data_IF_008059749661
#
_entry.id   IF_008059749661
#
_cell.length_a   1.000
_cell.length_b   1.000
_cell.length_c   1.000
_cell.angle_alpha   90.00
_cell.angle_beta   90.00
_cell.angle_gamma   90.00
#
_symmetry.space_group_name_H-M   'P 1'
#
loop_
_entity.id
_entity.type
_entity.pdbx_description
1 polymer ?
#
# COMPACT_ATOMS: atom_id res chain seq x y z
N UNK A 1 23.14 -0.39 -13.46
CA UNK A 1 24.03 0.50 -12.53
C UNK A 1 23.87 1.82 -13.14
N UNK A 2 23.87 2.52 -12.18
CA UNK A 2 23.57 4.31 -12.91
C UNK A 2 24.92 4.61 -13.46
N UNK A 3 25.54 5.01 -14.65
CA UNK A 3 26.74 5.63 -14.36
C UNK A 3 26.98 6.65 -15.11
N UNK A 4 27.40 7.88 -15.01
CA UNK A 4 27.65 9.31 -15.21
C UNK A 4 29.24 9.58 -15.29
N UNK A 5 29.89 9.81 -16.29
CA UNK A 5 31.17 10.66 -16.37
C UNK A 5 31.25 11.67 -15.62
N UNK A 6 32.37 11.99 -14.99
CA UNK A 6 32.71 13.04 -14.22
C UNK A 6 32.28 14.36 -14.47
N UNK A 7 32.06 14.91 -15.56
CA UNK A 7 31.42 16.16 -16.09
C UNK A 7 29.87 16.04 -15.54
N UNK A 8 29.50 15.37 -16.08
CA UNK A 8 27.58 14.95 -16.17
C UNK A 8 27.70 15.28 -14.77
N UNK A 9 28.64 14.09 -13.90
CA UNK A 9 28.32 14.11 -12.24
C UNK A 9 28.53 15.50 -11.75
N UNK A 10 28.94 16.61 -12.31
CA UNK A 10 29.61 17.68 -11.87
C UNK A 10 28.25 18.97 -12.52
N UNK A 11 27.78 18.15 -13.26
CA UNK A 11 27.02 19.25 -14.11
C UNK A 11 25.14 18.96 -13.22
N UNK A 12 24.76 17.72 -12.63
CA UNK A 12 24.43 17.46 -11.44
C UNK A 12 23.86 17.47 -10.73
N UNK A 13 25.83 17.99 -9.65
CA UNK A 13 25.76 18.63 -8.43
C UNK A 13 25.17 20.19 -8.61
N UNK A 14 25.90 20.20 -9.73
CA UNK A 14 25.68 22.35 -9.87
C UNK A 14 23.83 22.41 -10.06
N UNK A 15 23.46 21.55 -10.78
CA UNK A 15 21.65 21.53 -10.72
C UNK A 15 20.87 21.35 -9.63
N UNK A 16 21.26 20.79 -8.76
CA UNK A 16 21.18 20.29 -7.54
C UNK A 16 21.67 21.45 -6.50
N UNK A 17 22.44 21.98 -6.73
CA UNK A 17 23.12 23.41 -5.77
C UNK A 17 21.77 24.46 -6.47
N UNK A 18 21.56 24.80 -7.56
CA UNK A 18 20.64 25.98 -7.75
C UNK A 18 19.36 25.49 -7.17
N UNK A 19 18.59 24.30 -6.80
CA UNK A 19 17.50 23.66 -6.39
C UNK A 19 17.38 23.91 -5.03
N UNK A 20 18.53 24.10 -4.28
CA UNK A 20 19.51 23.99 -3.06
C UNK A 20 18.38 22.38 -2.54
N UNK A 21 18.86 21.62 -3.18
CA UNK A 21 18.91 19.99 -2.98
C UNK A 21 19.68 18.95 -2.85
N UNK A 22 21.28 19.22 -2.96
CA UNK A 22 21.93 19.05 -3.41
C UNK A 22 22.85 18.61 -1.94
N UNK A 23 22.04 18.90 -0.49
CA UNK A 23 22.63 18.13 0.64
C UNK A 23 21.33 18.14 1.57
N UNK A 24 21.39 17.57 3.08
CA UNK A 24 20.38 17.36 3.37
C UNK A 24 20.29 18.48 4.77
N UNK A 25 18.97 19.05 4.56
CA UNK A 25 18.22 20.35 4.60
C UNK A 25 18.76 20.56 6.54
N UNK A 26 18.90 21.56 6.76
CA UNK A 26 19.13 22.36 7.84
C UNK A 26 17.84 22.85 7.90
N UNK A 27 17.73 22.78 9.72
CA UNK A 27 16.52 23.37 10.39
C UNK A 27 15.72 24.56 10.12
N UNK A 28 17.07 25.40 9.20
CA UNK A 28 16.30 26.87 8.70
C UNK A 28 16.16 26.81 7.45
N UNK A 29 16.43 25.97 6.71
CA UNK A 29 15.82 25.20 5.31
C UNK A 29 14.20 25.00 4.79
N UNK A 30 13.91 25.02 3.64
CA UNK A 30 12.72 24.90 2.89
C UNK A 30 12.57 23.45 3.15
N UNK A 31 12.84 22.80 2.76
CA UNK A 31 12.68 21.41 3.04
C UNK A 31 12.64 20.66 4.87
N UNK A 32 12.98 21.57 5.82
CA UNK A 32 12.22 20.99 7.10
C UNK A 32 11.14 22.21 7.40
N UNK A 33 10.24 21.11 8.18
CA UNK A 33 9.12 21.81 8.71
C UNK A 33 8.61 20.87 9.83
N UNK A 34 8.72 21.91 11.39
CA UNK A 34 8.02 21.49 12.40
C UNK A 34 8.85 19.93 12.88
N UNK A 35 9.67 19.58 12.51
CA UNK A 35 10.27 18.54 12.67
C UNK A 35 10.06 17.28 11.30
N UNK A 36 9.63 17.94 10.21
CA UNK A 36 9.52 16.98 9.37
C UNK A 36 10.67 17.28 8.18
N UNK A 37 10.57 16.40 7.40
CA UNK A 37 11.95 16.89 6.41
C UNK A 37 10.83 16.86 5.20
N UNK A 38 10.64 17.42 4.07
CA UNK A 38 9.71 17.71 3.33
C UNK A 38 10.83 17.73 1.71
N UNK A 39 11.14 16.63 1.17
CA UNK A 39 11.81 16.82 -0.19
C UNK A 39 11.28 17.37 -1.46
N UNK A 40 11.81 18.66 -1.85
CA UNK A 40 11.34 19.58 -2.86
C UNK A 40 10.87 18.18 -3.94
N UNK A 41 9.93 17.89 -4.71
CA UNK A 41 9.53 17.38 -5.69
C UNK A 41 8.93 17.86 -6.06
N UNK A 42 9.28 17.42 -8.09
CA UNK A 42 8.56 17.88 -8.93
C UNK A 42 8.11 16.93 -9.64
N UNK A 43 6.80 16.57 -9.61
CA UNK A 43 6.17 15.54 -10.11
C UNK A 43 5.95 15.54 -11.82
N UNK A 44 6.40 14.40 -12.48
CA UNK A 44 5.95 13.97 -14.27
C UNK A 44 4.58 14.41 -14.18
N UNK A 45 3.93 14.26 -13.15
CA UNK A 45 2.30 14.14 -13.66
C UNK A 45 1.61 15.29 -12.37
N UNK A 46 0.42 15.03 -12.63
CA UNK A 46 -0.52 16.07 -11.86
C UNK A 46 -2.01 15.21 -12.25
N UNK A 47 -2.93 15.23 -10.71
CA UNK A 47 -4.02 15.04 -11.04
C UNK A 47 -5.65 15.73 -10.41
N UNK A 48 -5.71 15.78 -11.39
CA UNK A 48 -7.06 16.61 -11.84
C UNK A 48 -8.74 16.37 -11.13
N UNK A 49 -9.73 17.23 -10.44
CA UNK A 49 -10.67 16.86 -9.72
C UNK A 49 -11.53 16.09 -10.24
N UNK A 50 -11.25 15.87 -11.89
CA UNK A 50 -12.86 15.32 -12.67
C UNK A 50 -11.97 13.89 -13.09
N UNK A 51 -10.34 13.20 -12.79
CA UNK A 51 -9.98 12.03 -12.74
C UNK A 51 -10.88 11.07 -11.88
N UNK A 52 -11.06 9.76 -11.75
CA UNK A 52 -11.01 8.89 -11.19
C UNK A 52 -9.84 7.86 -10.50
N UNK A 53 -9.43 8.11 -9.70
CA UNK A 53 -7.99 7.77 -8.81
C UNK A 53 -8.53 6.14 -8.18
N UNK A 54 -7.75 5.01 -8.54
CA UNK A 54 -8.09 4.10 -8.12
C UNK A 54 -6.54 3.86 -7.00
N UNK A 55 -6.99 2.94 -5.82
CA UNK A 55 -5.85 2.87 -4.73
C UNK A 55 -5.84 1.82 -4.30
N UNK A 56 -4.30 1.01 -4.77
CA UNK A 56 -4.33 -0.63 -3.98
C UNK A 56 -3.41 -0.12 -3.10
N UNK A 57 -3.56 -1.34 -2.15
CA UNK A 57 -2.13 -1.16 -1.06
C UNK A 57 -2.60 -1.72 0.14
N UNK A 58 -1.86 -0.74 1.17
CA UNK A 58 -1.81 -1.02 2.78
C UNK A 58 -2.50 -0.32 3.04
N UNK A 59 -2.71 -0.53 4.55
CA UNK A 59 -3.64 1.04 5.57
C UNK A 59 -3.43 2.07 5.22
N UNK A 60 -2.23 2.37 4.90
CA UNK A 60 -2.19 3.64 4.61
C UNK A 60 -2.72 4.23 2.79
N UNK A 61 -3.05 3.26 2.53
CA UNK A 61 -3.70 4.23 0.84
C UNK A 61 -5.05 4.66 1.04
N UNK A 62 -5.45 4.29 2.87
CA UNK A 62 -6.88 4.22 3.37
C UNK A 62 -7.19 5.60 3.27
N UNK A 63 -6.13 6.14 4.58
CA UNK A 63 -5.81 7.52 4.29
C UNK A 63 -5.79 8.92 3.06
N UNK A 64 -4.89 8.12 2.32
CA UNK A 64 -5.09 8.88 0.99
C UNK A 64 -6.25 8.84 0.51
N UNK A 65 -7.17 7.80 0.26
CA UNK A 65 -8.75 7.86 -0.05
C UNK A 65 -9.56 8.30 0.61
N UNK A 66 -9.53 8.93 1.87
CA UNK A 66 -9.94 9.47 2.56
C UNK A 66 -10.07 11.29 2.39
N UNK A 67 -9.28 11.45 2.41
CA UNK A 67 -8.48 12.83 1.57
C UNK A 67 -9.30 13.65 0.43
N UNK A 68 -8.62 12.37 -0.78
CA UNK A 68 -8.66 12.74 -1.71
C UNK A 68 -10.79 12.82 -2.08
N UNK A 69 -11.21 11.92 -1.61
CA UNK A 69 -12.41 11.62 -1.62
C UNK A 69 -13.26 12.85 -0.97
N UNK A 70 -12.79 13.71 0.24
CA UNK A 70 -13.06 14.87 0.84
C UNK A 70 -13.11 16.01 -0.44
N UNK A 71 -11.85 15.83 -1.31
CA UNK A 71 -11.67 16.81 -2.41
C UNK A 71 -12.66 16.80 -3.39
N UNK A 72 -13.31 15.54 -3.27
CA UNK A 72 -14.18 15.61 -4.53
C UNK A 72 -13.85 14.46 -5.65
N UNK A 73 -12.39 14.37 -5.35
CA UNK A 73 -12.09 13.23 -6.57
C UNK A 73 -13.29 12.16 -6.04
N UNK A 74 -13.60 10.82 -7.39
CA UNK A 74 -13.74 9.60 -7.76
C UNK A 74 -12.96 8.61 -7.18
N UNK A 75 -12.93 8.05 -5.79
CA UNK A 75 -11.97 7.01 -5.33
C UNK A 75 -13.16 5.75 -5.45
N UNK A 76 -13.48 4.63 -6.52
CA UNK A 76 -14.10 3.65 -6.02
C UNK A 76 -14.27 2.78 -5.08
N UNK A 77 -11.99 2.72 -4.34
CA UNK A 77 -12.64 1.88 -3.33
C UNK A 77 -12.86 2.59 -1.83
N UNK A 78 -12.65 3.67 -1.85
CA UNK A 78 -13.36 4.15 -0.62
C UNK A 78 -15.05 4.45 -0.78
N UNK A 79 -15.44 3.84 -1.88
CA UNK A 79 -17.49 3.47 -2.09
C UNK A 79 -17.70 2.37 -1.50
N UNK A 80 -16.40 1.26 -1.21
CA UNK A 80 -16.85 -0.36 -0.93
C UNK A 80 -17.22 -0.19 0.66
N UNK A 81 -18.71 -1.04 0.38
CA UNK A 81 -18.72 -1.28 1.57
C UNK A 81 -19.56 -2.49 2.06
N UNK A 82 -19.34 -3.06 2.89
CA UNK A 82 -20.02 -4.41 3.48
C UNK A 82 -20.79 -4.47 4.66
N UNK A 83 -21.89 -5.60 4.81
CA UNK A 83 -22.66 -5.62 5.93
C UNK A 83 -21.80 -5.71 7.18
N UNK A 84 -22.08 -4.58 8.75
CA UNK A 84 -21.76 -5.08 9.15
C UNK A 84 -21.64 -5.53 10.60
N UNK A 85 -21.99 -7.11 10.34
CA UNK A 85 -22.72 -8.27 11.42
C UNK A 85 -20.95 -8.84 10.74
N UNK A 86 -20.29 -9.06 8.76
CA UNK A 86 -19.71 -9.74 8.63
C UNK A 86 -17.88 -9.12 8.85
N UNK A 87 -17.70 -8.03 9.56
CA UNK A 87 -16.83 -7.28 10.27
C UNK A 87 -17.16 -6.70 11.33
N UNK A 88 -15.95 -6.59 12.10
CA UNK A 88 -16.25 -5.99 13.43
C UNK A 88 -15.89 -3.97 13.13
N UNK A 89 -15.63 -3.88 11.94
CA UNK A 89 -15.05 -2.38 11.26
C UNK A 89 -15.32 -2.23 10.11
N UNK A 90 -16.85 -2.70 9.01
CA UNK A 90 -16.48 -2.54 7.74
C UNK A 90 -15.68 -1.25 7.22
N UNK A 91 -15.32 -1.36 6.27
CA UNK A 91 -14.79 -0.49 5.20
C UNK A 91 -13.81 -0.80 4.19
N UNK A 92 -13.31 0.23 3.32
CA UNK A 92 -12.30 -0.14 2.88
C UNK A 92 -11.21 -0.90 2.83
N UNK A 93 -10.90 -1.28 4.29
CA UNK A 93 -9.63 -1.90 5.00
C UNK A 93 -9.53 -3.55 4.40
N UNK A 94 -10.59 -3.91 4.56
CA UNK A 94 -11.15 -4.99 3.45
C UNK A 94 -10.11 -4.85 2.14
N UNK A 95 -10.02 -4.14 1.45
CA UNK A 95 -9.51 -4.29 0.36
C UNK A 95 -8.05 -3.86 0.24
N UNK A 96 -7.63 -4.00 1.53
CA UNK A 96 -6.24 -3.50 1.77
C UNK A 96 -4.60 -4.92 1.45
N UNK A 97 -4.33 -5.15 0.40
CA UNK A 97 -3.06 -5.36 -0.37
C UNK A 97 -2.05 -5.37 0.21
N UNK A 98 -0.95 -5.95 1.27
CA UNK A 98 0.22 -5.12 1.53
C UNK A 98 1.61 -6.16 1.15
N UNK A 99 1.67 -7.12 -0.06
CA UNK A 99 2.50 -7.41 -0.29
C UNK A 99 2.58 -7.31 -2.22
N UNK A 100 3.69 -7.34 -2.90
CA UNK A 100 3.83 -7.16 -4.47
C UNK A 100 2.91 -8.93 -5.11
N UNK A 101 3.27 -9.82 -4.51
CA UNK A 101 2.40 -10.60 -4.73
C UNK A 101 1.07 -11.06 -4.75
N UNK A 102 0.54 -10.43 -3.83
CA UNK A 102 -1.43 -10.14 -3.99
C UNK A 102 -1.81 -8.80 -4.76
N UNK A 103 -0.82 -8.23 -4.53
CA UNK A 103 -1.20 -6.87 -5.87
C UNK A 103 -1.10 -7.15 -7.26
N UNK A 104 0.21 -8.12 -7.64
CA UNK A 104 -0.04 -8.69 -8.74
C UNK A 104 -1.14 -9.28 -9.61
N UNK A 105 -1.79 -10.11 -8.27
CA UNK A 105 -2.84 -11.47 -8.42
C UNK A 105 -4.05 -10.47 -8.69
N UNK A 106 -4.24 -9.26 -8.13
CA UNK A 106 -5.43 -8.33 -8.14
C UNK A 106 -4.87 -7.58 -9.52
N UNK A 107 -4.24 -7.43 -10.05
CA UNK A 107 -4.14 -6.33 -11.26
C UNK A 107 -3.95 -7.52 -12.18
N UNK A 108 -4.07 -8.74 -12.16
CA UNK A 108 -4.02 -10.22 -13.13
C UNK A 108 -5.58 -10.24 -13.06
N UNK A 109 -6.28 -10.36 -12.37
CA UNK A 109 -7.67 -11.00 -12.32
C UNK A 109 -8.94 -9.61 -12.72
N UNK A 110 -7.97 -8.62 -12.28
CA UNK A 110 -9.07 -7.22 -13.54
C UNK A 110 -8.50 -7.46 -14.90
N UNK A 111 -7.04 -7.69 -15.55
CA UNK A 111 -7.82 -8.49 -16.96
C UNK A 111 -7.34 -9.26 -17.45
N UNK A 112 -7.98 -10.48 -16.22
CA UNK A 112 -8.08 -11.59 -16.49
C UNK A 112 -6.90 -12.83 -16.98
N UNK A 113 -5.92 -12.67 -16.43
CA UNK A 113 -4.70 -13.43 -16.64
C UNK A 113 -4.83 -14.48 -15.43
N UNK A 114 -5.25 -14.01 -14.71
CA UNK A 114 -5.31 -14.91 -12.77
C UNK A 114 -6.99 -14.97 -12.69
N UNK A 115 -7.16 -15.84 -12.18
CA UNK A 115 -8.82 -16.51 -11.75
C UNK A 115 -8.52 -16.43 -10.35
N UNK A 116 -9.16 -16.43 -9.39
CA UNK A 116 -9.86 -17.45 -8.28
C UNK A 116 -10.70 -18.02 -8.10
N UNK A 117 -10.32 -19.37 -7.63
CA UNK A 117 -11.30 -20.37 -7.79
C UNK A 117 -12.06 -20.59 -6.63
N UNK A 118 -12.87 -21.09 -6.28
CA UNK A 118 -13.73 -20.64 -5.29
C UNK A 118 -13.03 -21.48 -4.11
N UNK A 119 -12.71 -22.17 -4.10
CA UNK A 119 -11.27 -23.51 -3.24
C UNK A 119 -10.34 -22.90 -2.44
N UNK A 120 -9.58 -21.63 -3.38
CA UNK A 120 -8.41 -20.86 -3.62
C UNK A 120 -8.94 -20.10 -1.82
N UNK A 121 -7.58 -20.06 -1.04
CA UNK A 121 -8.09 -19.26 0.35
C UNK A 121 -9.02 -19.13 1.14
N UNK A 122 -9.93 -20.75 0.93
CA UNK A 122 -10.61 -20.47 1.81
C UNK A 122 -10.27 -21.69 3.57
N UNK A 123 -10.70 -21.11 4.26
CA UNK A 123 -9.79 -21.77 5.71
C UNK A 123 -11.98 -22.27 6.59
N UNK A 124 -11.82 -23.26 6.60
CA UNK A 124 -12.66 -24.29 7.47
C UNK A 124 -12.58 -23.77 9.22
N UNK A 125 -13.30 -22.94 9.75
CA UNK A 125 -13.05 -22.68 10.89
C UNK A 125 -14.47 -22.90 12.06
N UNK A 126 -14.55 -22.74 13.13
CA UNK A 126 -15.74 -23.15 13.87
C UNK A 126 -16.85 -21.90 13.49
N UNK A 127 -18.22 -22.39 13.09
CA UNK A 127 -19.18 -21.09 12.80
C UNK A 127 -19.30 -20.95 11.18
N UNK A 128 -17.83 -21.75 10.37
CA UNK A 128 -17.89 -21.40 9.16
C UNK A 128 -16.81 -21.75 8.39
N UNK A 129 -16.24 -19.81 7.29
CA UNK A 129 -15.27 -20.17 6.75
C UNK A 129 -14.73 -18.67 6.73
N UNK A 130 -13.44 -18.63 6.64
CA UNK A 130 -12.49 -17.43 6.68
C UNK A 130 -11.52 -17.12 5.58
N UNK A 131 -11.57 -16.12 4.48
CA UNK A 131 -11.09 -16.03 3.56
C UNK A 131 -9.45 -15.63 3.51
N UNK A 132 -9.12 -16.24 3.35
CA UNK A 132 -7.34 -15.68 3.62
C UNK A 132 -6.79 -14.41 2.38
N UNK A 133 -7.88 -14.11 1.70
CA UNK A 133 -7.12 -13.33 0.68
C UNK A 133 -7.68 -11.94 0.96
N UNK A 134 -8.11 -12.00 2.67
CA UNK A 134 -8.49 -10.84 3.39
C UNK A 134 -7.59 -10.64 4.71
N UNK A 135 -6.97 -9.77 4.73
CA UNK A 135 -6.26 -9.46 6.00
C UNK A 135 -6.67 -8.94 7.12
N UNK A 136 -7.69 -8.77 7.49
CA UNK A 136 -8.32 -8.19 8.59
C UNK A 136 -9.79 -9.09 9.08
N UNK A 137 -9.78 -8.60 10.68
CA UNK A 137 -9.91 -9.74 11.30
C UNK A 137 -11.80 -9.79 10.74
N UNK A 138 -12.05 -11.03 10.46
CA UNK A 138 -13.12 -11.81 9.73
C UNK A 138 -14.25 -12.34 11.02
N UNK A 139 -15.42 -12.10 10.53
CA UNK A 139 -16.05 -13.25 11.31
C UNK A 139 -16.31 -14.38 10.60
N UNK A 140 -16.90 -15.84 10.90
CA UNK A 140 -16.76 -16.81 9.60
C UNK A 140 -18.15 -16.33 9.26
N UNK A 141 -18.57 -16.58 7.94
CA UNK A 141 -19.68 -16.94 7.30
C UNK A 141 -19.99 -17.99 6.46
N UNK A 142 -21.04 -17.88 5.91
CA UNK A 142 -21.27 -19.85 5.34
C UNK A 142 -20.18 -19.25 4.06
N UNK A 143 -20.10 -21.03 3.20
CA UNK A 143 -19.01 -20.49 1.90
C UNK A 143 -19.55 -19.58 0.98
N UNK A 144 -21.05 -19.86 0.99
CA UNK A 144 -21.77 -18.98 -0.71
C UNK A 144 -21.78 -17.76 -0.24
N UNK A 145 -21.47 -16.92 1.31
CA UNK A 145 -21.51 -15.94 1.21
C UNK A 145 -20.23 -15.28 1.22
N UNK A 146 -18.77 -15.81 1.51
CA UNK A 146 -17.41 -16.04 1.27
C UNK A 146 -17.83 -15.82 -0.44
N UNK A 147 -18.35 -16.28 -1.12
CA UNK A 147 -17.98 -16.31 -2.28
C UNK A 147 -18.40 -15.63 -3.15
N UNK A 148 -19.76 -14.84 -2.27
CA UNK A 148 -20.63 -13.83 -2.81
C UNK A 148 -19.26 -12.24 -2.37
N UNK A 149 -19.34 -12.03 -1.57
CA UNK A 149 -18.06 -11.22 -1.02
C UNK A 149 -17.00 -11.17 -2.11
N UNK A 150 -16.07 -12.13 -2.45
CA UNK A 150 -15.35 -12.07 -3.18
C UNK A 150 -15.72 -11.43 -4.71
N UNK A 151 -16.88 -12.08 -5.28
CA UNK A 151 -17.35 -11.27 -6.40
C UNK A 151 -17.96 -9.67 -5.90
N UNK A 152 -18.40 -9.56 -4.81
CA UNK A 152 -18.59 -7.86 -4.30
C UNK A 152 -17.00 -6.84 -4.89
N UNK A 153 -16.02 -8.16 -4.25
CA UNK A 153 -14.17 -7.15 -4.09
C UNK A 153 -14.00 -7.32 -5.50
N UNK A 154 -14.33 -8.45 -6.66
CA UNK A 154 -14.18 -7.75 -7.74
C UNK A 154 -14.29 -7.39 -8.93
N UNK A 155 -15.81 -6.92 -8.70
CA UNK A 155 -16.65 -5.91 -8.94
C UNK A 155 -15.81 -4.55 -8.69
N UNK A 156 -15.71 -4.32 -7.79
CA UNK A 156 -14.75 -3.07 -6.98
C UNK A 156 -13.84 -3.14 -7.96
N UNK A 157 -12.94 -4.14 -7.94
CA UNK A 157 -11.51 -3.82 -8.28
C UNK A 157 -11.36 -3.55 -10.05
N UNK A 158 -12.82 -3.66 -10.64
CA UNK A 158 -12.81 -3.98 -12.26
C UNK A 158 -13.49 -2.55 -12.13
N UNK A 159 -13.26 -1.45 -11.85
CA UNK A 159 -13.29 -0.36 -11.39
C UNK A 159 -11.83 0.52 -11.81
N UNK A 160 -10.97 -0.33 -11.30
CA UNK A 160 -9.17 -0.08 -11.93
C UNK A 160 -9.70 0.45 -13.33
N UNK A 161 -9.77 -0.95 -14.13
CA UNK A 161 -9.71 -0.83 -15.49
C UNK A 161 -10.19 1.07 -16.54
N UNK A 162 -11.24 1.54 -15.46
CA UNK A 162 -11.65 2.64 -16.19
C UNK A 162 -10.99 3.94 -15.51
N UNK A 163 -9.96 3.62 -14.39
CA UNK A 163 -9.54 5.32 -13.51
C UNK A 163 -8.22 5.53 -14.51
N UNK A 164 -8.40 7.02 -14.31
CA UNK A 164 -7.13 7.56 -14.60
C UNK A 164 -5.58 7.94 -14.23
N UNK A 165 -5.80 7.64 -12.82
CA UNK A 165 -4.30 7.06 -12.39
C UNK A 165 -4.55 6.12 -11.08
N UNK A 166 -3.45 5.91 -10.36
CA UNK A 166 -3.65 4.82 -9.70
C UNK A 166 -2.60 5.37 -8.90
N UNK A 167 -2.66 4.76 -7.03
CA UNK A 167 -1.96 5.02 -6.16
C UNK A 167 -1.95 3.97 -5.56
N UNK A 168 -0.40 2.93 -5.93
CA UNK A 168 -0.18 2.07 -5.16
C UNK A 168 0.80 2.44 -3.88
N UNK A 169 0.00 1.71 -2.90
CA UNK A 169 1.03 1.47 -1.65
C UNK A 169 1.63 0.12 -1.07
N UNK A 170 2.99 0.26 -1.38
CA UNK A 170 3.91 -0.90 -0.99
C UNK A 170 4.12 -1.03 0.52
N UNK A 171 3.43 -2.23 0.92
CA UNK A 171 3.62 -2.24 2.82
C UNK A 171 4.72 -3.10 3.32
N UNK A 172 4.34 -4.36 2.75
CA UNK A 172 5.78 -5.41 3.20
C UNK A 172 6.16 -6.63 2.53
N UNK A 173 6.98 -7.29 2.96
CA UNK A 173 7.55 -8.17 2.00
C UNK A 173 7.69 -9.18 2.55
N UNK A 174 7.23 -9.55 3.48
CA UNK A 174 6.33 -10.60 4.03
C UNK A 174 5.12 -11.42 3.21
N UNK A 175 4.96 -12.37 3.00
CA UNK A 175 4.00 -13.15 2.50
C UNK A 175 3.66 -14.56 2.58
N UNK A 176 2.64 -15.33 2.46
CA UNK A 176 2.02 -16.27 2.46
C UNK A 176 1.89 -16.88 1.42
N UNK A 177 2.12 -17.90 0.75
CA UNK A 177 1.86 -18.40 -0.49
C UNK A 177 1.67 -20.08 -0.43
N UNK A 178 0.06 -20.39 -1.17
CA UNK A 178 -0.49 -21.31 -1.36
C UNK A 178 0.20 -21.95 -2.53
N UNK A 179 1.01 -22.87 -2.02
CA UNK A 179 1.85 -24.15 -3.47
C UNK A 179 0.55 -24.60 -4.26
N UNK A 180 -0.50 -24.97 -3.63
CA UNK A 180 -1.68 -26.19 -4.10
C UNK A 180 -2.16 -25.68 -4.86
N UNK A 181 -2.44 -23.94 -4.70
CA UNK A 181 -3.35 -23.00 -5.92
C UNK A 181 -2.26 -22.32 -6.82
N UNK A 182 -1.07 -22.32 -6.63
CA UNK A 182 -0.31 -21.52 -6.92
C UNK A 182 -0.24 -19.71 -6.63
N UNK A 183 -0.88 -19.58 -5.58
CA UNK A 183 -1.12 -18.08 -5.28
C UNK A 183 -0.98 -17.29 -3.70
N UNK A 184 -0.45 -16.30 -3.86
CA UNK A 184 -0.27 -15.75 -2.77
C UNK A 184 -1.68 -15.33 -1.87
N UNK A 185 -1.51 -15.38 0.03
CA UNK A 185 -2.68 -15.41 0.31
C UNK A 185 -1.98 -13.86 0.97
N UNK A 186 -3.06 -13.22 1.32
CA UNK A 186 -2.91 -11.45 2.28
C UNK A 186 -2.82 -11.53 3.71
N UNK A 187 -3.47 -12.64 4.29
CA UNK A 187 -3.80 -12.88 5.68
C UNK A 187 -2.69 -14.56 6.01
N UNK A 188 -2.03 -14.54 7.23
CA UNK A 188 -0.74 -16.07 7.76
C UNK A 188 -2.54 -16.95 7.51
N UNK A 189 -2.21 -18.36 7.40
CA UNK A 189 -3.02 -19.37 7.75
C UNK A 189 -2.94 -19.87 9.12
N UNK A 190 -4.43 -20.15 9.54
CA UNK A 190 -4.06 -20.36 11.09
C UNK A 190 -2.74 -21.63 11.25
N UNK A 191 -2.28 -22.02 12.85
CA UNK A 191 -1.72 -23.37 12.98
C UNK A 191 -2.16 -24.46 12.76
N UNK A 192 -3.41 -24.24 12.72
CA UNK A 192 -4.52 -25.51 12.82
C UNK A 192 -4.54 -25.63 11.51
N UNK A 193 -4.60 -24.79 10.41
CA UNK A 193 -4.67 -25.03 8.90
C UNK A 193 -3.19 -25.84 8.43
N UNK A 194 -2.27 -24.99 8.94
CA UNK A 194 -0.75 -25.42 8.11
C UNK A 194 -0.29 -27.14 8.78
N UNK A 195 -1.13 -27.36 9.70
CA UNK A 195 -0.34 -28.52 10.30
C UNK A 195 -1.25 -29.49 9.59
N UNK A 196 -2.76 -29.24 9.28
CA UNK A 196 -3.68 -30.52 8.58
C UNK A 196 -3.30 -30.14 7.25
N UNK A 197 -2.29 -29.36 6.48
CA UNK A 197 -2.23 -29.70 5.04
C UNK A 197 -0.53 -29.52 4.95
N UNK A 198 0.44 -30.15 5.78
CA UNK A 198 2.00 -30.29 5.36
C UNK A 198 2.42 -29.86 3.99
N UNK A 199 3.10 -29.10 3.36
CA UNK A 199 3.98 -28.72 2.64
C UNK A 199 2.90 -28.01 1.99
N UNK A 200 1.97 -27.56 2.14
CA UNK A 200 1.20 -26.42 1.18
C UNK A 200 1.06 -25.21 1.41
N UNK A 201 1.46 -24.56 2.47
CA UNK A 201 2.17 -23.34 3.06
C UNK A 201 3.29 -22.75 3.14
N UNK A 202 3.99 -22.07 2.39
CA UNK A 202 5.11 -21.47 2.63
C UNK A 202 5.03 -19.73 2.98
N UNK A 203 5.96 -19.75 4.08
CA UNK A 203 6.48 -18.11 3.65
C UNK A 203 7.30 -17.47 3.27
N UNK A 204 6.98 -16.64 2.67
CA UNK A 204 7.93 -16.09 1.79
C UNK A 204 8.67 -15.18 2.26
N UNK A 205 9.96 -14.35 2.27
CA UNK A 205 10.16 -13.04 2.68
C UNK A 205 10.61 -12.52 1.38
N UNK A 206 10.25 -11.92 0.36
CA UNK A 206 10.67 -11.22 -0.72
C UNK A 206 11.91 -10.51 -0.59
N UNK A 207 12.92 -10.79 -1.53
CA UNK A 207 14.04 -9.44 -1.81
C UNK A 207 13.21 -8.40 -2.59
N UNK A 208 14.77 -7.91 -3.34
CA UNK A 208 14.37 -6.63 -3.75
C UNK A 208 13.93 -7.09 -5.57
N UNK A 209 14.82 -8.45 -5.94
CA UNK A 209 14.08 -9.12 -7.03
C UNK A 209 13.16 -9.85 -7.59
N UNK A 210 12.79 -10.31 -6.44
CA UNK A 210 11.29 -10.43 -6.50
C UNK A 210 10.16 -9.45 -6.36
N UNK A 211 10.48 -8.62 -5.76
CA UNK A 211 9.54 -7.68 -5.84
C UNK A 211 9.45 -7.04 -6.74
N UNK A 212 10.73 -6.48 -7.86
CA UNK A 212 10.70 -6.15 -8.75
C UNK A 212 10.32 -6.88 -9.68
N UNK A 213 10.66 -8.29 -9.80
CA UNK A 213 9.48 -9.64 -10.88
C UNK A 213 8.27 -9.07 -10.75
N UNK A 214 7.45 -9.08 -9.95
CA UNK A 214 6.22 -9.04 -9.26
C UNK A 214 5.35 -7.31 -9.93
N UNK A 215 6.15 -6.43 -9.43
CA UNK A 215 5.73 -5.52 -9.47
C UNK A 215 6.34 -4.89 -11.29
N UNK A 216 7.09 -5.29 -11.83
CA UNK A 216 7.46 -4.98 -13.41
C UNK A 216 5.96 -5.86 -13.92
N UNK A 217 5.74 -6.71 -13.68
CA UNK A 217 4.79 -7.67 -14.33
C UNK A 217 3.66 -7.05 -14.15
N UNK A 218 3.47 -6.43 -13.03
CA UNK A 218 2.01 -5.53 -12.75
C UNK A 218 1.82 -4.49 -13.10
N UNK A 219 2.89 -3.59 -13.41
CA UNK A 219 2.73 -2.27 -14.44
C UNK A 219 3.20 -2.53 -16.21
N UNK A 220 3.83 -3.60 -16.34
CA UNK A 220 3.85 -3.97 -17.54
C UNK A 220 1.87 -4.23 -18.17
N UNK A 221 1.31 -5.33 -17.31
CA UNK A 221 -0.19 -5.45 -17.78
C UNK A 221 -1.23 -4.54 -17.81
N UNK A 222 -0.70 -3.44 -16.79
CA UNK A 222 -1.58 -2.28 -16.53
C UNK A 222 -1.09 -1.38 -18.05
N UNK A 223 0.01 -0.95 -18.00
CA UNK A 223 0.12 -0.33 -19.02
C UNK A 223 0.01 -1.01 -20.51
N UNK A 224 -0.09 -2.20 -20.98
CA UNK A 224 -0.57 -3.07 -21.93
C UNK A 224 -2.34 -2.69 -21.95
N UNK A 225 -3.33 -2.40 -21.17
CA UNK A 225 -4.49 -2.32 -21.03
C UNK A 225 -5.34 -1.03 -20.90
N UNK A 226 -4.47 -0.78 -20.15
CA UNK A 226 -4.73 1.53 -20.18
C UNK A 226 -3.73 2.58 -20.10
N UNK A 227 -4.14 3.62 -20.09
CA UNK A 227 -3.13 4.61 -20.58
C UNK A 227 -3.21 5.18 -18.64
N UNK A 228 -2.49 5.18 -17.98
CA UNK A 228 -2.67 6.07 -16.80
C UNK A 228 -1.52 6.14 -15.59
N UNK A 229 -1.63 7.17 -15.64
CA UNK A 229 -0.21 7.03 -14.49
C UNK A 229 -0.51 7.34 -13.46
N UNK A 230 0.92 6.16 -12.37
CA UNK A 230 0.79 5.70 -11.20
C UNK A 230 2.20 6.51 -10.05
N UNK A 231 0.85 6.90 -9.12
CA UNK A 231 1.69 7.58 -8.06
C UNK A 231 2.27 6.00 -7.40
N UNK A 232 3.57 5.87 -7.09
CA UNK A 232 4.03 4.56 -6.21
C UNK A 232 4.49 4.94 -4.68
N UNK A 233 4.15 4.42 -3.51
CA UNK A 233 4.87 5.20 -1.94
C UNK A 233 5.27 3.75 -1.36
N UNK A 234 6.18 3.96 -0.07
CA UNK A 234 6.02 3.04 0.69
C UNK A 234 5.54 3.55 2.01
N UNK A 235 4.37 2.79 2.52
CA UNK A 235 3.80 2.47 3.21
C UNK A 235 4.53 3.14 4.73
N UNK A 236 4.56 4.02 5.41
CA UNK A 236 5.33 4.08 6.40
C UNK A 236 5.01 3.47 7.91
N UNK A 237 3.63 2.60 7.75
CA UNK A 237 3.07 1.72 8.87
C UNK A 237 4.29 0.36 8.93
N UNK A 238 4.66 0.04 10.19
CA UNK A 238 5.79 -0.91 9.93
C UNK A 238 5.20 -1.70 9.85
N UNK A 239 5.85 -3.21 9.72
CA UNK A 239 5.17 -4.83 10.08
C UNK A 239 4.85 -5.06 11.58
N UNK A 240 3.55 -5.11 12.05
CA UNK A 240 3.37 -5.87 13.83
C UNK A 240 4.13 -6.86 14.11
N UNK A 241 4.17 -8.12 13.17
CA UNK A 241 4.97 -9.49 13.72
C UNK A 241 5.64 -9.41 12.32
N UNK A 242 6.21 -10.42 12.72
CA UNK A 242 7.36 -11.41 11.52
C UNK A 242 7.03 -12.77 11.56
N UNK A 243 6.84 -13.88 10.77
CA UNK A 243 7.32 -14.81 10.70
C UNK A 243 8.70 -15.44 9.90
N UNK A 244 9.70 -14.68 10.07
CA UNK A 244 11.05 -14.50 9.66
C UNK A 244 11.84 -15.47 10.86
N UNK A 245 11.81 -15.37 12.11
CA UNK A 245 12.38 -15.78 12.88
C UNK A 245 13.11 -14.69 13.88
N UNK A 246 13.53 -13.68 12.91
CA UNK A 246 14.17 -12.52 13.66
C UNK A 246 13.38 -11.22 14.18
N UNK A 247 14.74 -10.65 14.80
CA UNK A 247 13.50 -9.52 15.40
C UNK A 247 13.25 -8.45 14.70
N UNK A 248 11.44 -8.32 14.87
CA UNK A 248 10.23 -7.41 14.04
C UNK A 248 11.27 -6.13 13.70
N UNK A 249 12.16 -5.44 14.59
CA UNK A 249 12.61 -4.01 14.14
C UNK A 249 13.66 -4.28 12.93
N UNK A 250 14.51 -5.45 12.98
CA UNK A 250 15.26 -5.79 11.82
C UNK A 250 14.41 -6.22 10.78
N UNK A 251 13.81 -7.04 10.79
CA UNK A 251 12.67 -7.31 9.76
C UNK A 251 11.69 -6.64 8.97
N UNK A 252 11.05 -5.41 9.77
CA UNK A 252 10.79 -3.99 9.30
C UNK A 252 11.55 -3.45 9.01
N UNK A 253 13.16 -3.35 9.46
CA UNK A 253 14.55 -2.09 8.72
C UNK A 253 14.45 -2.84 6.99
N UNK A 254 14.59 -4.16 6.93
CA UNK A 254 15.16 -4.87 5.85
C UNK A 254 13.47 -4.82 5.08
N UNK A 255 12.30 -4.79 5.39
CA UNK A 255 11.36 -4.53 4.33
C UNK A 255 11.02 -3.41 3.81
N UNK A 256 11.00 -2.46 4.61
CA UNK A 256 11.04 -1.38 3.73
C UNK A 256 12.55 -0.79 2.85
N UNK A 257 13.69 -1.27 3.09
CA UNK A 257 14.86 -1.37 2.47
C UNK A 257 14.16 -1.93 1.32
N UNK A 258 13.93 -2.88 1.02
CA UNK A 258 13.87 -3.81 -0.61
C UNK A 258 12.59 -2.97 -1.07
N UNK A 259 11.70 -2.27 -0.41
CA UNK A 259 10.56 -1.54 -0.93
C UNK A 259 10.94 -0.73 -1.57
N UNK A 260 11.38 0.21 -0.76
CA UNK A 260 12.63 1.78 -1.14
C UNK A 260 13.33 1.32 -2.61
N UNK A 261 14.38 0.66 -2.87
CA UNK A 261 15.22 0.18 -3.69
C UNK A 261 14.14 -0.39 -4.85
N UNK A 262 13.33 -1.58 -4.84
CA UNK A 262 12.05 -1.75 -5.66
C UNK A 262 11.55 -0.47 -6.47
N UNK A 263 11.10 0.49 -5.51
CA UNK A 263 10.39 1.66 -6.26
C UNK A 263 10.98 2.59 -6.98
N UNK A 264 12.41 2.77 -6.48
CA UNK A 264 13.55 3.16 -7.34
C UNK A 264 13.39 2.89 -8.40
N UNK A 265 13.83 1.32 -8.39
CA UNK A 265 14.09 1.06 -10.15
C UNK A 265 12.91 0.93 -10.72
N UNK A 266 11.81 0.60 -10.28
CA UNK A 266 10.61 1.11 -11.08
C UNK A 266 10.51 2.51 -11.76
N UNK A 267 10.40 3.66 -10.64
CA UNK A 267 10.41 5.14 -10.94
C UNK A 267 11.27 5.04 -12.17
N UNK A 268 12.24 4.72 -12.35
CA UNK A 268 13.79 4.87 -12.84
C UNK A 268 13.05 4.28 -14.63
N UNK A 269 12.33 3.06 -14.74
CA UNK A 269 12.02 2.13 -15.70
C UNK A 269 10.63 2.75 -16.49
N UNK A 270 10.27 3.54 -15.57
CA UNK A 270 8.47 3.58 -16.24
C UNK A 270 8.45 4.90 -16.37
N UNK A 271 8.26 5.75 -17.07
CA UNK A 271 8.01 6.80 -17.47
C UNK A 271 6.63 7.57 -16.72
N UNK A 272 5.51 7.11 -16.78
CA UNK A 272 4.44 7.00 -16.01
C UNK A 272 3.98 6.76 -14.70
N UNK A 273 5.11 6.14 -14.00
CA UNK A 273 4.84 6.36 -12.92
C UNK A 273 6.11 7.50 -11.94
N UNK A 274 5.63 7.98 -11.03
CA UNK A 274 6.19 8.99 -10.05
C UNK A 274 6.59 8.25 -8.40
N UNK A 275 6.91 8.92 -7.55
CA UNK A 275 7.69 8.14 -6.63
C UNK A 275 7.08 9.41 -5.20
N UNK A 276 6.28 8.56 -4.67
CA UNK A 276 5.75 9.65 -3.62
C UNK A 276 6.12 9.31 -1.77
N UNK A 277 6.92 10.25 -1.23
CA UNK A 277 8.23 9.94 -0.67
C UNK A 277 7.46 9.89 0.78
N UNK A 278 6.33 8.99 1.09
CA UNK A 278 5.33 9.40 2.53
C UNK A 278 6.35 8.33 3.66
N UNK A 279 7.14 7.12 3.14
CA UNK A 279 8.25 6.56 4.40
C UNK A 279 9.30 7.50 4.61
N UNK A 280 9.87 8.11 3.72
CA UNK A 280 11.19 9.37 4.09
C UNK A 280 10.64 10.54 5.01
N UNK A 281 9.27 10.71 4.56
CA UNK A 281 8.77 12.00 5.32
C UNK A 281 8.17 11.56 6.94
N UNK A 282 7.82 10.80 6.88
CA UNK A 282 7.05 10.01 8.79
C UNK A 282 8.05 9.38 8.98
N UNK A 283 9.13 8.65 8.50
CA UNK A 283 10.98 8.63 9.09
C UNK A 283 11.54 9.57 9.90
N UNK A 284 11.12 10.48 9.51
CA UNK A 284 11.89 11.62 9.59
C UNK A 284 11.55 12.46 10.62
N UNK A 285 10.40 11.61 11.15
CA UNK A 285 9.86 12.54 12.81
C UNK A 285 10.07 11.36 13.69
N UNK A 286 10.46 10.76 13.33
CA UNK A 286 11.15 9.29 14.29
C UNK A 286 10.14 8.59 15.17
N UNK A 287 10.31 8.17 16.58
CA UNK A 287 9.22 7.61 17.18
C UNK A 287 8.07 8.53 17.25
N UNK A 288 8.57 9.91 17.61
CA UNK A 288 7.57 11.13 17.73
C UNK A 288 6.44 11.03 16.84
N UNK A 289 6.56 10.07 15.87
CA UNK A 289 5.57 10.52 14.83
C UNK A 289 5.02 8.88 14.60
N UNK A 290 5.00 8.61 15.88
CA UNK A 290 4.04 6.83 15.79
C UNK A 290 3.02 7.07 16.88
N UNK A 291 1.85 6.46 17.26
CA UNK A 291 1.04 6.52 18.32
C UNK A 291 1.67 5.70 19.42
N UNK A 292 1.14 5.61 20.07
CA UNK A 292 1.70 5.18 21.52
C UNK A 292 2.21 3.49 21.53
N UNK A 293 1.65 2.71 20.44
CA UNK A 293 2.15 1.44 19.96
C UNK A 293 3.30 1.26 18.86
N UNK A 294 3.58 2.15 18.67
CA UNK A 294 4.77 2.35 18.27
C UNK A 294 4.27 1.75 16.36
N UNK A 295 3.39 1.24 16.00
CA UNK A 295 2.90 0.81 15.06
C UNK A 295 1.87 1.63 13.69
N UNK A 296 0.84 2.38 14.39
CA UNK A 296 0.27 3.39 13.68
C UNK A 296 0.68 4.65 14.18
N UNK A 297 0.20 5.24 12.67
CA UNK A 297 1.31 6.76 12.43
C UNK A 297 0.27 7.63 13.12
N UNK A 298 0.93 8.87 13.76
CA UNK A 298 0.25 9.83 14.65
C UNK A 298 -0.68 10.65 13.09
N UNK A 299 -2.14 10.75 13.42
CA UNK A 299 -3.42 11.05 13.03
C UNK A 299 -2.78 12.35 12.35
N UNK A 300 -2.17 13.25 13.04
CA UNK A 300 -1.34 14.88 12.53
C UNK A 300 -0.42 14.63 11.91
N UNK A 301 0.40 13.67 11.64
CA UNK A 301 1.71 13.28 10.85
C UNK A 301 0.65 12.87 9.81
N UNK A 302 -0.08 11.61 9.24
CA UNK A 302 -1.19 11.28 8.42
C UNK A 302 -1.52 12.61 7.87
N UNK A 303 -2.08 13.82 8.14
CA UNK A 303 -2.34 14.42 7.34
C UNK A 303 -1.66 15.60 7.03
N UNK A 304 -0.30 15.25 7.51
CA UNK A 304 0.67 16.75 7.20
C UNK A 304 1.30 15.84 5.67
N UNK A 305 1.47 14.23 5.98
CA UNK A 305 1.81 13.79 5.13
C UNK A 305 1.11 13.82 3.85
N UNK A 306 -0.62 13.79 4.03
CA UNK A 306 -1.56 13.87 2.90
C UNK A 306 -1.82 14.98 2.23
N UNK A 307 -1.46 16.29 3.00
CA UNK A 307 -1.59 17.75 2.78
C UNK A 307 -0.09 17.37 1.50
N UNK A 308 0.88 17.35 2.10
CA UNK A 308 2.35 17.48 1.41
C UNK A 308 1.74 16.92 -0.03
N UNK A 309 0.92 15.16 0.11
CA UNK A 309 1.06 14.33 -1.27
C UNK A 309 0.45 16.00 -2.66
N UNK A 310 -0.96 16.03 -1.44
CA UNK A 310 -1.98 16.91 -2.53
C UNK A 310 -0.91 17.97 -3.04
N UNK A 311 -0.82 18.61 -2.58
CA UNK A 311 -0.18 20.43 -2.55
C UNK A 311 1.25 20.11 -3.66
N UNK A 312 1.57 19.11 -4.06
CA UNK A 312 2.57 18.52 -4.97
C UNK A 312 1.66 18.09 -6.05
N UNK A 313 1.15 16.86 -6.26
CA UNK A 313 0.43 16.57 -7.24
C UNK A 313 -0.87 17.10 -7.54
N UNK A 314 -1.64 17.68 -6.68
CA UNK A 314 -3.17 18.25 -7.32
C UNK A 314 -3.08 19.33 -7.55
N UNK A 315 -4.16 19.51 -8.87
CA UNK A 315 -4.11 20.92 -9.19
C UNK A 315 -5.71 21.43 -9.25
N UNK A 316 -5.81 22.67 -9.21
CA UNK A 316 -7.16 22.61 -9.68
C UNK A 316 -8.48 22.94 -8.77
N UNK A 317 -8.35 22.87 -7.49
CA UNK A 317 -9.21 23.27 -6.89
C UNK A 317 -8.80 23.60 -5.04
N UNK A 318 -9.63 24.89 -4.29
CA UNK A 318 -9.01 25.23 -3.34
C UNK A 318 -8.97 24.47 -1.92
N UNK A 319 -8.12 24.58 -0.92
CA UNK A 319 -8.35 23.44 0.08
C UNK A 319 -9.61 23.98 0.81
N UNK A 320 -10.36 22.76 0.83
CA UNK A 320 -11.57 22.86 1.51
C UNK A 320 -10.95 22.62 3.25
N UNK A 321 -10.95 23.61 4.24
CA UNK A 321 -10.25 23.44 5.34
C UNK A 321 -11.72 22.66 6.32
N UNK A 322 -12.93 22.17 5.88
CA UNK A 322 -14.18 21.64 6.68
C UNK A 322 -14.24 20.29 6.06
N UNK A 323 -13.17 19.72 5.37
CA UNK A 323 -13.06 18.20 5.30
C UNK A 323 -13.41 17.12 6.67
N UNK A 324 -14.19 16.61 6.48
CA UNK A 324 -14.30 15.53 7.31
C UNK A 324 -12.77 15.21 7.89
N UNK A 325 -12.86 14.88 9.15
CA UNK A 325 -11.76 14.13 9.88
C UNK A 325 -11.74 12.62 9.47
N UNK A 326 -10.15 12.20 8.33
CA UNK A 326 -10.26 10.94 7.78
C UNK A 326 -10.48 9.71 9.15
N UNK A 327 -11.12 8.85 9.14
CA UNK A 327 -12.00 7.48 10.07
C UNK A 327 -10.80 6.62 10.19
N UNK A 328 -9.87 6.80 11.28
CA UNK A 328 -8.72 5.87 11.23
C UNK A 328 -8.86 5.43 12.23
N UNK A 329 -9.53 5.34 13.42
CA UNK A 329 -10.10 4.66 14.48
C UNK A 329 -10.21 3.11 14.97
N UNK A 330 -9.47 2.71 13.70
CA UNK A 330 -10.29 1.15 13.65
C UNK A 330 -9.84 0.01 14.08
N UNK A 331 -8.44 0.07 13.46
CA UNK A 331 -7.34 -0.89 13.97
C UNK A 331 -6.61 -1.30 15.15
N UNK A 332 -6.57 -0.22 16.06
CA UNK A 332 -6.03 -0.07 17.34
C UNK A 332 -6.81 -1.25 18.33
N UNK A 333 -7.63 -1.91 18.50
CA UNK A 333 -8.30 -2.49 19.09
C UNK A 333 -8.40 -3.88 19.20
N UNK A 334 -8.25 -3.94 17.83
CA UNK A 334 -8.57 -5.51 17.39
C UNK A 334 -7.40 -6.34 17.15
N UNK A 335 -6.30 -5.87 16.82
CA UNK A 335 -4.92 -6.03 17.28
C UNK A 335 -4.29 -6.59 18.64
N UNK A 336 -4.77 -5.79 19.80
CA UNK A 336 -4.54 -6.07 20.89
C UNK A 336 -5.27 -7.29 21.35
N UNK A 337 -6.26 -7.38 20.87
CA UNK A 337 -7.45 -8.48 21.42
C UNK A 337 -7.12 -10.69 20.62
N UNK A 338 -6.22 -9.81 19.14
CA UNK A 338 -6.10 -11.27 19.06
C UNK A 338 -4.68 -11.59 19.20
N UNK A 339 -3.82 -11.02 19.98
CA UNK A 339 -2.27 -11.27 20.62
C UNK A 339 -2.84 -11.91 22.33
N UNK A 340 -3.82 -11.59 22.85
CA UNK A 340 -4.02 -11.58 23.93
C UNK A 340 -5.05 -12.97 23.69
N UNK A 341 -5.46 -13.82 23.31
CA UNK A 341 -6.04 -15.56 22.95
C UNK A 341 -4.43 -16.49 21.89
#
# INVERSE_FOLDING_TARGET
MLIYDGSKAYENLQTAIKKRTFRFPAKTEKDYRDGLLLPSLEPRFTLTSDQKIFTIGSCFARNIEAELTGRGFDVPVAKFVLPKDEFRHPGPHMLNEYNAGTILQRIESVFGEFRYSDEMGVEAVEGGYLDLFLHIHQQPVSLERLLERRREIAATYQELASSSALVITLGLVESWFDSLHGCYVNKAPSKSLIQKNPGRFHFHRMDVEDVLARMNACIEIINANMKTNIVLTVSPVPIEATFSGDNVILANSYSKSVLRVAASLLYEKFDNIDYFPSYEVALSKGTAGFAGDNIHIDKMLVKEIIAYMVQNYVTGRGTDENAPPPVSHYVDREIKNALSR
#
